data_IF_449725232514
#
_entry.id   IF_449725232514
#
_cell.length_a   1.000
_cell.length_b   1.000
_cell.length_c   1.000
_cell.angle_alpha   90.00
_cell.angle_beta   90.00
_cell.angle_gamma   90.00
#
_symmetry.space_group_name_H-M   'P 1'
#
loop_
_entity.id
_entity.type
_entity.pdbx_description
1 polymer ?
#
# COMPACT_ATOMS: atom_id res chain seq x y z
N UNK A 1 -17.67 -46.16 -56.12
CA UNK A 1 -17.31 -46.33 -54.83
C UNK A 1 -15.27 -46.01 -54.87
N UNK A 2 -15.01 -44.87 -54.38
CA UNK A 2 -14.01 -44.15 -53.90
C UNK A 2 -13.88 -43.34 -53.05
N UNK A 3 -13.48 -43.70 -51.72
CA UNK A 3 -12.77 -42.61 -51.42
C UNK A 3 -11.97 -43.33 -50.22
N UNK A 4 -10.53 -43.12 -49.41
CA UNK A 4 -9.36 -43.48 -48.74
C UNK A 4 -9.84 -42.96 -47.09
N UNK A 5 -9.80 -43.78 -46.22
CA UNK A 5 -9.20 -42.99 -44.98
C UNK A 5 -7.96 -44.19 -44.09
N UNK A 6 -7.02 -43.24 -44.34
CA UNK A 6 -6.01 -43.62 -43.37
C UNK A 6 -5.79 -42.52 -42.74
N UNK A 7 -6.07 -42.38 -41.39
CA UNK A 7 -5.90 -41.67 -40.36
C UNK A 7 -4.36 -41.91 -39.89
N UNK A 8 -3.33 -40.73 -40.26
CA UNK A 8 -2.00 -41.36 -39.82
C UNK A 8 -2.53 -40.49 -38.45
N UNK A 9 -1.57 -41.21 -37.20
CA UNK A 9 -1.53 -40.14 -36.09
C UNK A 9 -0.45 -39.73 -35.75
N UNK A 10 -0.48 -38.64 -35.95
CA UNK A 10 0.47 -37.67 -35.29
C UNK A 10 1.03 -37.80 -33.72
N UNK A 11 2.32 -38.03 -33.78
CA UNK A 11 2.39 -38.19 -32.31
C UNK A 11 2.91 -37.07 -32.06
N UNK A 12 2.35 -35.96 -31.26
CA UNK A 12 2.93 -35.10 -30.57
C UNK A 12 4.01 -35.38 -29.45
N UNK A 13 5.30 -35.41 -29.94
CA UNK A 13 6.25 -35.41 -27.97
C UNK A 13 6.04 -34.11 -27.72
N UNK A 14 5.30 -33.87 -26.75
CA UNK A 14 5.65 -32.67 -25.96
C UNK A 14 6.67 -32.68 -25.20
N UNK A 15 7.99 -32.10 -25.82
CA UNK A 15 8.99 -31.47 -25.08
C UNK A 15 8.60 -30.76 -23.70
N UNK A 16 8.07 -31.04 -22.43
CA UNK A 16 8.03 -30.39 -21.06
C UNK A 16 9.57 -30.15 -20.85
N UNK A 17 9.71 -28.35 -21.37
CA UNK A 17 10.48 -27.93 -20.63
C UNK A 17 10.59 -27.62 -18.80
N UNK A 18 11.33 -27.91 -18.17
CA UNK A 18 11.24 -28.05 -16.70
C UNK A 18 10.58 -26.62 -16.60
N UNK A 19 9.27 -26.13 -15.88
CA UNK A 19 9.22 -25.45 -15.17
C UNK A 19 9.93 -25.27 -14.31
N UNK A 20 10.96 -23.76 -14.33
CA UNK A 20 12.19 -23.21 -13.12
C UNK A 20 10.98 -22.83 -12.39
N UNK A 21 10.83 -23.21 -11.02
CA UNK A 21 10.06 -22.96 -9.70
C UNK A 21 10.86 -21.31 -9.70
N UNK A 22 10.52 -20.53 -9.75
CA UNK A 22 10.50 -18.96 -8.93
C UNK A 22 10.21 -18.87 -7.93
N UNK A 23 11.66 -19.32 -7.15
CA UNK A 23 11.71 -19.52 -5.24
C UNK A 23 12.70 -18.74 -5.09
N UNK A 24 12.01 -17.97 -3.70
CA UNK A 24 12.91 -17.32 -2.64
C UNK A 24 13.58 -18.91 -1.91
N UNK A 25 15.35 -18.01 -2.13
CA UNK A 25 16.45 -18.93 -1.39
C UNK A 25 16.97 -18.16 -0.48
N UNK A 26 17.60 -18.69 0.41
CA UNK A 26 17.98 -18.70 1.48
C UNK A 26 19.59 -19.48 1.11
N UNK A 27 20.54 -18.09 0.75
CA UNK A 27 22.31 -18.46 1.38
C UNK A 27 22.64 -18.67 2.32
N UNK A 28 23.39 -19.37 2.55
CA UNK A 28 24.59 -19.74 3.59
C UNK A 28 25.97 -19.59 3.17
N UNK A 29 26.39 -18.84 3.62
CA UNK A 29 27.98 -18.34 3.21
C UNK A 29 29.05 -18.92 4.44
N UNK A 30 30.26 -19.85 4.21
CA UNK A 30 31.34 -20.20 5.11
C UNK A 30 31.49 -18.87 6.11
N UNK A 31 31.41 -17.63 5.72
CA UNK A 31 31.58 -16.46 7.08
C UNK A 31 30.78 -16.67 7.59
N UNK A 32 29.39 -17.18 7.68
CA UNK A 32 27.77 -17.30 8.49
C UNK A 32 27.56 -15.99 8.11
N UNK A 33 27.35 -15.73 6.79
CA UNK A 33 26.48 -14.46 6.45
C UNK A 33 25.36 -15.26 5.61
N UNK A 34 24.37 -14.82 6.20
CA UNK A 34 23.23 -15.82 5.70
C UNK A 34 22.26 -14.72 4.61
N UNK A 35 22.04 -14.76 3.18
CA UNK A 35 21.60 -13.76 2.23
C UNK A 35 20.16 -14.24 1.49
N UNK A 36 19.20 -13.63 1.23
CA UNK A 36 17.87 -14.08 0.90
C UNK A 36 17.86 -13.26 -0.19
N UNK A 37 16.97 -13.81 -1.51
CA UNK A 37 16.81 -13.75 -2.53
C UNK A 37 15.99 -14.62 -3.71
N UNK A 38 16.20 -14.10 -4.87
CA UNK A 38 15.72 -14.92 -6.15
C UNK A 38 17.54 -15.57 -7.02
N UNK A 39 17.14 -16.69 -7.31
CA UNK A 39 18.44 -17.31 -7.96
C UNK A 39 18.25 -16.50 -9.43
N UNK A 40 18.60 -16.31 -9.86
CA UNK A 40 19.28 -15.63 -11.39
C UNK A 40 19.29 -16.52 -12.26
N UNK A 41 20.90 -16.76 -11.93
CA UNK A 41 21.54 -18.11 -12.61
C UNK A 41 22.40 -18.36 -11.91
N UNK A 42 22.29 -19.88 -12.06
CA UNK A 42 23.74 -20.99 -10.98
C UNK A 42 24.69 -21.22 -12.47
N UNK A 43 25.94 -20.99 -12.26
CA UNK A 43 26.88 -21.64 -12.45
C UNK A 43 28.04 -22.39 -11.96
N UNK A 44 28.61 -23.20 -12.40
CA UNK A 44 29.79 -24.10 -11.91
C UNK A 44 30.56 -23.30 -10.91
N UNK A 45 30.63 -21.89 -11.18
CA UNK A 45 31.80 -21.14 -10.45
C UNK A 45 31.29 -19.94 -9.44
N UNK A 46 29.81 -19.86 -10.04
CA UNK A 46 29.20 -18.94 -9.41
C UNK A 46 27.34 -19.03 -9.00
N UNK A 47 27.03 -18.67 -7.89
CA UNK A 47 25.74 -18.55 -8.11
C UNK A 47 25.08 -16.76 -7.93
N UNK A 48 24.20 -16.38 -8.78
CA UNK A 48 24.19 -15.30 -9.42
C UNK A 48 22.30 -14.86 -8.63
N UNK A 49 22.32 -13.97 -7.75
CA UNK A 49 21.44 -13.76 -6.57
C UNK A 49 21.12 -12.26 -6.53
N UNK A 50 19.28 -12.26 -7.16
CA UNK A 50 18.81 -10.94 -6.71
C UNK A 50 18.09 -10.77 -5.36
N UNK A 51 18.76 -9.64 -4.54
CA UNK A 51 18.39 -9.47 -3.30
C UNK A 51 16.93 -8.45 -3.28
N UNK A 52 16.75 -8.45 -4.54
CA UNK A 52 15.21 -6.91 -4.57
C UNK A 52 16.12 -5.65 -4.64
N UNK A 53 17.01 -5.31 -4.48
CA UNK A 53 18.17 -4.16 -4.88
C UNK A 53 19.13 -3.62 -4.94
N UNK A 54 19.87 -4.88 -5.19
CA UNK A 54 20.99 -5.17 -5.76
C UNK A 54 21.27 -6.65 -6.60
N UNK A 55 21.49 -7.23 -7.31
CA UNK A 55 21.98 -8.17 -7.94
C UNK A 55 23.67 -8.31 -7.34
N UNK A 56 23.78 -9.66 -7.03
CA UNK A 56 24.82 -9.98 -6.45
C UNK A 56 25.44 -11.37 -7.39
N UNK A 57 26.66 -11.65 -7.20
CA UNK A 57 27.60 -12.93 -7.48
C UNK A 57 28.05 -13.64 -6.55
N UNK A 58 27.92 -14.60 -6.05
CA UNK A 58 28.38 -15.36 -4.83
C UNK A 58 29.39 -16.46 -5.51
N UNK A 59 30.49 -16.08 -5.22
CA UNK A 59 31.39 -17.53 -5.88
C UNK A 59 30.82 -18.79 -5.21
N UNK A 60 30.98 -19.94 -5.70
CA UNK A 60 30.21 -21.34 -5.53
C UNK A 60 30.97 -22.05 -4.43
N UNK A 61 32.57 -21.33 -4.30
CA UNK A 61 32.94 -21.83 -3.18
C UNK A 61 33.52 -21.42 -1.87
N UNK A 62 32.40 -20.06 -1.68
CA UNK A 62 32.16 -19.56 -0.56
C UNK A 62 30.82 -20.31 -0.11
N UNK A 63 29.75 -20.56 -0.63
CA UNK A 63 28.33 -20.83 -0.45
C UNK A 63 28.49 -22.66 0.75
N UNK A 64 28.03 -22.00 1.49
CA UNK A 64 27.93 -23.66 2.68
C UNK A 64 26.80 -23.89 2.09
N UNK A 65 25.36 -23.77 2.21
CA UNK A 65 24.27 -24.15 1.80
C UNK A 65 22.92 -23.16 0.97
N UNK A 66 22.55 -23.82 0.22
CA UNK A 66 21.26 -23.19 -0.66
C UNK A 66 20.30 -23.73 0.21
N UNK A 67 18.85 -22.50 0.51
CA UNK A 67 17.93 -23.43 1.40
C UNK A 67 16.83 -22.66 0.30
N UNK A 68 15.57 -23.95 -0.38
CA UNK A 68 14.45 -22.99 -0.64
C UNK A 68 13.33 -22.88 0.07
N UNK A 69 13.27 -21.48 0.27
CA UNK A 69 12.12 -20.85 1.35
C UNK A 69 10.72 -21.38 0.70
N UNK A 70 9.76 -21.94 1.00
CA UNK A 70 8.81 -22.11 1.21
C UNK A 70 8.31 -21.05 1.76
N UNK A 71 8.01 -20.24 0.88
CA UNK A 71 6.90 -19.10 0.66
C UNK A 71 5.17 -19.60 1.14
N UNK A 72 5.23 -19.96 2.59
CA UNK A 72 3.75 -20.18 2.61
C UNK A 72 3.09 -18.77 2.12
N UNK A 73 1.38 -18.70 1.62
CA UNK A 73 0.72 -17.93 1.05
C UNK A 73 0.44 -17.27 2.57
N UNK A 74 0.27 -16.17 3.04
CA UNK A 74 -0.35 -15.36 4.04
C UNK A 74 -2.53 -16.42 4.57
N UNK A 75 -2.71 -16.56 5.33
CA UNK A 75 -3.90 -16.81 5.11
C UNK A 75 -4.91 -15.18 5.78
N UNK A 76 -4.88 -15.03 4.63
CA UNK A 76 -6.07 -13.90 4.42
C UNK A 76 -7.57 -14.05 4.98
N UNK A 77 -7.57 -13.61 5.87
CA UNK A 77 -9.12 -13.44 7.04
C UNK A 77 -9.89 -12.54 6.74
N UNK A 78 -11.16 -12.48 6.49
CA UNK A 78 -11.81 -11.39 5.71
C UNK A 78 -12.46 -10.97 7.90
N UNK A 79 -11.87 -9.58 8.22
CA UNK A 79 -12.32 -9.21 9.44
C UNK A 79 -13.41 -8.28 9.11
N UNK A 80 -14.67 -9.00 9.50
CA UNK A 80 -16.29 -8.49 9.00
C UNK A 80 -16.07 -8.48 7.57
N UNK A 81 -17.01 -7.72 6.82
CA UNK A 81 -17.30 -7.71 4.86
C UNK A 81 -16.40 -7.12 4.33
N UNK A 82 -15.58 -6.05 5.33
CA UNK A 82 -14.80 -4.79 4.43
C UNK A 82 -13.77 -5.10 4.42
N UNK A 83 -12.74 -5.41 5.10
CA UNK A 83 -11.47 -5.61 4.64
C UNK A 83 -10.87 -7.07 5.02
N UNK A 84 -9.03 -7.27 4.92
CA UNK A 84 -8.64 -8.51 5.08
C UNK A 84 -7.77 -8.07 6.17
N UNK A 85 -7.06 -9.47 7.02
CA UNK A 85 -6.02 -9.22 7.58
C UNK A 85 -5.08 -10.09 7.01
N UNK A 86 -3.77 -10.53 7.12
CA UNK A 86 -3.06 -11.81 7.14
C UNK A 86 -2.41 -12.30 8.36
N UNK A 87 -2.72 -13.74 8.07
CA UNK A 87 -2.16 -14.40 10.11
C UNK A 87 -0.80 -15.08 8.74
N UNK A 88 0.19 -14.79 10.10
CA UNK A 88 1.23 -15.21 9.78
C UNK A 88 2.37 -15.17 8.04
N UNK A 89 1.87 -14.28 7.79
CA UNK A 89 2.71 -13.27 6.85
C UNK A 89 4.03 -13.79 7.08
N UNK A 90 5.13 -14.00 5.86
CA UNK A 90 6.55 -14.07 5.95
C UNK A 90 6.94 -12.76 5.50
N UNK A 91 7.65 -12.01 5.73
CA UNK A 91 8.96 -10.93 5.16
C UNK A 91 9.34 -11.71 3.57
N UNK A 92 8.84 -10.44 2.64
CA UNK A 92 9.16 -10.88 1.58
C UNK A 92 10.13 -9.50 0.95
N UNK A 93 11.33 -9.74 -0.04
CA UNK A 93 11.65 -8.87 -0.84
C UNK A 93 11.00 -8.03 -1.11
N UNK A 94 11.17 -6.32 -1.35
CA UNK A 94 10.51 -5.14 -1.29
C UNK A 94 10.33 -5.30 -2.82
N UNK A 95 11.00 -5.77 -3.60
CA UNK A 95 10.72 -5.73 -5.47
C UNK A 95 9.30 -6.37 -5.35
N UNK A 96 9.55 -7.54 -4.91
CA UNK A 96 8.06 -8.65 -4.58
C UNK A 96 6.53 -8.14 -4.54
N UNK A 97 6.67 -7.36 -3.45
CA UNK A 97 5.82 -6.69 -2.92
C UNK A 97 5.55 -5.41 -3.52
N UNK A 98 6.03 -4.93 -4.11
CA UNK A 98 5.69 -4.05 -5.02
C UNK A 98 5.31 -3.89 -5.91
N UNK A 99 5.83 -5.15 -6.79
CA UNK A 99 4.82 -5.81 -8.30
C UNK A 99 3.53 -6.34 -7.41
N UNK A 100 3.21 -7.38 -6.25
CA UNK A 100 2.71 -7.72 -6.21
C UNK A 100 1.26 -6.93 -5.72
N UNK A 101 1.43 -5.72 -4.63
CA UNK A 101 0.84 -4.65 -3.97
C UNK A 101 0.77 -3.57 -4.78
N UNK A 102 1.40 -3.02 -5.94
CA UNK A 102 1.34 -1.67 -6.73
C UNK A 102 0.30 -1.87 -7.48
N UNK A 103 -0.63 -2.65 -7.51
CA UNK A 103 -1.91 -2.30 -8.78
C UNK A 103 -3.18 -2.24 -7.92
N UNK A 104 -2.77 -2.56 -6.86
CA UNK A 104 -4.12 -2.22 -5.23
C UNK A 104 -3.87 -0.70 -5.14
N UNK A 105 -3.10 -0.02 -5.82
CA UNK A 105 -2.83 1.53 -4.76
C UNK A 105 -2.99 2.44 -5.95
N UNK A 106 -3.71 2.99 -5.91
CA UNK A 106 -4.89 4.24 -6.79
C UNK A 106 -4.01 6.03 -6.64
N UNK A 107 -4.18 6.27 -7.67
CA UNK A 107 -4.20 7.72 -7.83
C UNK A 107 -5.70 8.46 -7.19
N UNK A 108 -5.85 9.41 -6.46
CA UNK A 108 -6.83 9.93 -6.15
C UNK A 108 -6.74 11.50 -6.30
N UNK A 109 -7.84 12.16 -7.10
CA UNK A 109 -7.44 13.51 -8.42
C UNK A 109 -9.21 13.90 -7.80
N UNK A 110 -9.28 15.38 -7.15
CA UNK A 110 -10.28 15.78 -7.51
C UNK A 110 -9.83 17.56 -7.88
N UNK A 111 -10.77 18.75 -8.59
CA UNK A 111 -10.25 19.56 -8.61
C UNK A 111 -9.11 20.19 -7.86
N UNK A 112 -9.40 20.29 -7.37
CA UNK A 112 -7.93 21.05 -6.17
C UNK A 112 -7.13 20.11 -5.82
N UNK A 113 -6.98 18.88 -5.52
CA UNK A 113 -6.51 18.16 -4.37
C UNK A 113 -5.41 16.69 -5.51
N UNK A 114 -4.68 16.19 -5.16
CA UNK A 114 -3.82 14.91 -5.74
C UNK A 114 -3.72 14.51 -4.53
N UNK A 115 -3.94 13.10 -4.26
CA UNK A 115 -3.26 12.26 -3.62
C UNK A 115 -3.27 10.66 -4.27
N UNK A 116 -3.07 10.36 -3.07
CA UNK A 116 -3.07 8.32 -3.32
C UNK A 116 -4.52 7.61 -2.41
N UNK A 117 -4.63 6.31 -2.81
CA UNK A 117 -5.19 5.52 -1.65
C UNK A 117 -5.14 4.11 -2.26
N UNK A 118 -5.89 3.15 -1.73
CA UNK A 118 -5.88 1.85 -2.05
C UNK A 118 -7.18 0.98 -1.73
N UNK A 119 -7.38 -0.37 -2.27
CA UNK A 119 -8.23 -1.02 -2.06
C UNK A 119 -7.98 -2.06 -0.75
N UNK A 120 -9.58 -2.16 -0.65
CA UNK A 120 -9.67 -2.73 0.80
C UNK A 120 -10.14 -4.31 0.49
N UNK A 121 -10.91 -4.09 -0.39
CA UNK A 121 -11.54 -4.77 -0.80
C UNK A 121 -11.87 -5.13 -1.73
N UNK A 122 -12.38 -6.25 -2.47
CA UNK A 122 -12.89 -6.69 -4.17
C UNK A 122 -13.86 -6.11 -4.67
N UNK A 123 -14.62 -5.34 -4.02
CA UNK A 123 -15.73 -4.83 -4.75
C UNK A 123 -15.58 -3.55 -4.98
N UNK A 124 -14.37 -2.44 -4.74
CA UNK A 124 -13.83 -1.12 -4.75
C UNK A 124 -14.38 -0.25 -3.98
N UNK A 125 -14.06 -0.81 -2.56
CA UNK A 125 -13.82 0.21 -1.69
C UNK A 125 -12.18 0.72 -1.46
N UNK A 126 -11.96 1.97 -1.58
CA UNK A 126 -10.52 2.75 -1.58
C UNK A 126 -10.73 3.29 -0.34
N UNK A 127 -9.44 3.73 0.11
CA UNK A 127 -9.03 4.05 1.88
C UNK A 127 -8.37 5.80 1.17
N UNK A 128 -8.62 6.56 1.02
CA UNK A 128 -7.65 7.81 1.02
C UNK A 128 -7.67 8.80 2.45
N UNK A 129 -7.04 10.02 2.59
CA UNK A 129 -7.36 10.88 3.42
C UNK A 129 -8.47 12.23 2.79
N UNK A 130 -9.04 12.38 4.54
CA UNK A 130 -10.25 13.18 3.97
C UNK A 130 -10.03 14.68 3.44
N UNK A 131 -8.13 15.44 3.81
CA UNK A 131 -8.24 16.52 3.01
C UNK A 131 -7.78 16.39 1.61
N UNK A 132 -7.68 15.17 1.02
CA UNK A 132 -7.46 14.69 -0.19
C UNK A 132 -8.63 15.22 -1.36
N UNK A 133 -10.40 15.08 -0.66
CA UNK A 133 -11.23 14.96 -0.82
C UNK A 133 -12.16 16.02 -0.35
N UNK A 134 -11.45 16.91 0.52
CA UNK A 134 -12.22 17.91 1.24
C UNK A 134 -13.09 18.73 0.66
N UNK A 135 -14.21 19.32 0.39
CA UNK A 135 -15.26 20.30 -0.22
C UNK A 135 -15.07 19.64 -1.77
N UNK A 136 -15.04 18.21 -2.12
CA UNK A 136 -14.72 18.40 -3.75
C UNK A 136 -15.85 16.90 -3.76
N UNK A 137 -16.89 17.31 -4.49
CA UNK A 137 -18.23 16.50 -5.38
C UNK A 137 -17.44 16.12 -6.63
N UNK A 138 -16.54 16.69 -7.42
CA UNK A 138 -15.87 15.52 -8.30
C UNK A 138 -14.43 14.73 -8.09
N UNK A 139 -14.83 13.95 -7.97
CA UNK A 139 -13.22 12.56 -7.56
C UNK A 139 -13.19 11.45 -8.41
N UNK A 140 -12.24 11.28 -8.91
CA UNK A 140 -11.47 10.50 -9.74
C UNK A 140 -10.29 9.64 -9.22
N UNK A 141 -10.58 8.14 -9.48
CA UNK A 141 -9.80 7.28 -9.54
C UNK A 141 -9.11 6.68 -10.55
N UNK A 142 -7.78 6.51 -10.32
CA UNK A 142 -6.97 6.11 -11.35
C UNK A 142 -6.32 4.76 -10.78
N UNK A 143 -6.51 3.73 -11.66
CA UNK A 143 -5.89 2.57 -11.27
C UNK A 143 -4.80 2.24 -12.20
N UNK A 144 -3.72 1.96 -11.89
CA UNK A 144 -2.50 1.76 -12.87
C UNK A 144 -1.90 -0.16 -12.50
N UNK A 145 -2.79 -0.59 -13.47
CA UNK A 145 -2.64 -2.54 -13.98
C UNK A 145 -0.94 -2.65 -14.84
N UNK A 146 -0.58 -3.73 -14.42
CA UNK A 146 1.01 -3.96 -15.32
C UNK A 146 -0.13 -4.54 -16.29
N UNK A 147 1.08 -3.77 -17.73
CA UNK A 147 0.58 -4.53 -19.39
C UNK A 147 2.03 -4.46 -20.01
N UNK A 148 1.92 -5.84 -19.75
CA UNK A 148 3.27 -5.82 -20.39
C UNK A 148 4.52 -5.40 -20.03
N UNK A 149 5.40 -4.79 -20.66
CA UNK A 149 6.32 -3.70 -20.21
C UNK A 149 5.93 -2.45 -19.16
N UNK A 150 5.15 -1.81 -19.71
CA UNK A 150 4.37 -0.63 -19.20
C UNK A 150 2.84 -0.91 -18.22
N UNK A 151 2.24 0.11 -17.67
CA UNK A 151 1.22 0.26 -17.07
C UNK A 151 -0.07 1.01 -17.96
N UNK A 152 -1.00 0.08 -17.84
CA UNK A 152 -2.52 0.57 -18.15
C UNK A 152 -3.02 1.29 -17.18
N UNK A 153 -3.56 2.38 -18.05
CA UNK A 153 -4.57 3.38 -16.66
C UNK A 153 -5.94 3.16 -16.88
N UNK A 154 -6.72 2.85 -16.15
CA UNK A 154 -8.22 2.63 -15.99
C UNK A 154 -8.64 3.56 -15.22
N UNK A 155 -9.51 4.62 -15.56
CA UNK A 155 -9.99 6.01 -14.72
C UNK A 155 -11.71 5.75 -14.44
N UNK A 156 -11.51 6.03 -13.30
CA UNK A 156 -12.96 6.04 -12.97
C UNK A 156 -13.47 6.93 -12.23
N UNK A 157 -14.77 8.02 -12.78
CA UNK A 157 -15.17 9.39 -12.49
C UNK A 157 -16.60 9.33 -11.78
N UNK A 158 -16.98 7.73 -11.37
CA UNK A 158 -18.05 7.46 -10.83
C UNK A 158 -17.73 7.11 -9.34
N UNK A 159 -17.27 7.80 -8.51
CA UNK A 159 -17.07 7.81 -7.21
C UNK A 159 -17.70 8.13 -6.52
N UNK A 160 -17.95 7.34 -5.67
CA UNK A 160 -19.07 7.57 -4.16
C UNK A 160 -18.19 7.80 -2.68
N UNK A 161 -18.13 9.04 -2.38
CA UNK A 161 -17.59 9.16 -0.77
C UNK A 161 -18.89 8.08 -0.02
N UNK A 162 -18.17 7.28 0.84
CA UNK A 162 -19.12 6.28 1.70
C UNK A 162 -19.10 6.85 2.88
N UNK A 163 -17.90 7.34 3.61
CA UNK A 163 -17.87 7.61 4.84
C UNK A 163 -16.24 8.64 4.72
N UNK A 164 -16.44 9.77 5.75
CA UNK A 164 -15.46 10.82 5.73
C UNK A 164 -15.36 11.01 7.36
N UNK A 165 -14.13 11.08 7.68
CA UNK A 165 -14.22 11.49 8.93
C UNK A 165 -12.79 12.73 9.38
N UNK A 166 -12.91 13.94 9.36
CA UNK A 166 -12.04 15.47 9.04
C UNK A 166 -11.01 15.16 10.68
N UNK A 167 -11.77 14.54 11.37
CA UNK A 167 -11.10 14.31 12.91
C UNK A 167 -9.93 13.08 12.78
N UNK A 168 -9.95 12.35 11.71
CA UNK A 168 -9.33 11.03 11.51
C UNK A 168 -8.67 11.35 10.22
N UNK A 169 -8.67 12.00 9.54
CA UNK A 169 -8.24 12.67 8.87
C UNK A 169 -8.00 11.53 7.42
N UNK A 170 -9.73 10.94 7.42
CA UNK A 170 -9.97 9.20 6.40
C UNK A 170 -11.04 9.30 5.93
N UNK A 171 -10.94 8.96 4.66
CA UNK A 171 -12.06 8.74 4.13
C UNK A 171 -12.22 7.28 3.56
N UNK A 172 -13.42 6.81 3.06
CA UNK A 172 -14.10 5.84 2.53
C UNK A 172 -14.07 5.81 1.70
N UNK A 173 -14.11 5.38 0.11
CA UNK A 173 -14.80 6.10 -1.25
C UNK A 173 -14.87 4.44 -1.63
N UNK A 174 -16.35 4.57 -2.81
CA UNK A 174 -16.21 3.52 -3.41
C UNK A 174 -16.51 3.48 -4.85
N UNK A 175 -15.74 2.88 -5.90
CA UNK A 175 -16.07 2.82 -7.22
C UNK A 175 -16.37 1.46 -8.06
N UNK A 176 -17.84 1.81 -8.87
CA UNK A 176 -18.08 1.01 -9.30
C UNK A 176 -17.22 0.73 -10.53
N UNK A 177 -16.87 -0.94 -10.70
CA UNK A 177 -16.08 -1.19 -11.67
C UNK A 177 -17.55 -2.11 -13.14
N UNK A 178 -17.10 -1.89 -14.27
CA UNK A 178 -17.82 -2.76 -15.22
C UNK A 178 -18.34 -4.08 -14.58
N UNK A 179 -19.65 -4.65 -14.49
CA UNK A 179 -20.05 -5.85 -13.94
C UNK A 179 -18.80 -7.15 -14.20
N UNK A 180 -18.95 -7.36 -13.10
CA UNK A 180 -17.84 -8.47 -12.82
C UNK A 180 -16.25 -8.43 -12.59
N UNK A 181 -16.08 -6.74 -12.62
CA UNK A 181 -14.81 -6.25 -12.19
C UNK A 181 -14.30 -6.65 -10.79
N UNK A 182 -13.07 -7.32 -10.30
CA UNK A 182 -12.94 -7.75 -8.68
C UNK A 182 -11.18 -6.46 -9.11
N UNK A 183 -11.46 -5.85 -7.86
CA UNK A 183 -9.74 -5.26 -7.93
C UNK A 183 -9.12 -5.76 -6.99
N UNK A 184 -7.66 -5.61 -7.15
CA UNK A 184 -6.81 -5.97 -6.24
C UNK A 184 -6.62 -5.11 -4.69
N UNK A 185 -6.00 -6.15 -3.90
CA UNK A 185 -6.72 -5.26 -2.42
C UNK A 185 -5.39 -5.92 -1.67
N UNK A 186 -5.30 -4.70 -0.39
CA UNK A 186 -3.93 -4.94 0.56
C UNK A 186 -4.79 -5.52 1.49
N UNK A 187 -4.21 -6.58 2.54
CA UNK A 187 -4.40 -6.88 3.81
C UNK A 187 -4.32 -5.36 5.29
N UNK A 188 -5.02 -5.07 6.08
CA UNK A 188 -4.14 -4.40 7.19
C UNK A 188 -3.53 -5.26 8.08
N UNK A 189 -2.46 -4.62 8.74
CA UNK A 189 -1.55 -5.35 9.73
C UNK A 189 -2.34 -4.57 11.25
N UNK A 190 -1.03 -5.06 12.17
CA UNK A 190 -1.81 -4.25 13.56
C UNK A 190 -0.27 -3.27 13.82
N UNK A 191 -1.04 -2.16 13.91
CA UNK A 191 -0.40 -1.10 14.14
C UNK A 191 0.58 -1.08 15.59
N UNK A 192 -0.36 -1.61 16.33
CA UNK A 192 0.37 -1.71 17.93
C UNK A 192 1.58 -2.56 18.23
N UNK A 193 1.90 -3.47 17.18
CA UNK A 193 3.18 -4.22 16.82
C UNK A 193 4.16 -3.60 16.18
N UNK A 194 4.42 -2.39 16.12
CA UNK A 194 5.43 -1.27 15.57
C UNK A 194 6.10 -1.19 16.45
N UNK A 195 7.52 -1.37 15.98
CA UNK A 195 8.69 -0.48 16.81
C UNK A 195 9.79 0.10 15.84
N UNK A 196 10.33 0.65 16.33
CA UNK A 196 11.22 1.84 16.28
C UNK A 196 12.24 0.83 15.55
N UNK A 197 12.84 1.18 14.46
CA UNK A 197 13.76 0.69 13.78
C UNK A 197 13.33 -0.46 12.83
N UNK A 198 11.88 -0.87 12.73
CA UNK A 198 11.24 -1.76 11.28
C UNK A 198 11.38 -1.56 10.42
N UNK A 199 11.63 -2.08 9.15
CA UNK A 199 11.93 -1.58 7.99
C UNK A 199 10.10 -1.35 7.32
N UNK A 200 10.08 -0.39 6.79
CA UNK A 200 8.24 0.19 5.90
C UNK A 200 8.49 0.71 4.57
N UNK A 201 7.55 0.56 3.77
CA UNK A 201 7.85 1.34 2.42
C UNK A 201 6.35 2.02 2.22
N UNK A 202 6.39 2.56 0.96
CA UNK A 202 4.97 3.58 0.64
C UNK A 202 5.50 3.08 -0.79
N UNK A 203 4.20 3.05 -1.37
CA UNK A 203 3.55 3.35 -2.84
C UNK A 203 2.66 3.81 -2.71
N UNK A 204 2.73 5.13 -3.49
CA UNK A 204 2.02 6.44 -4.38
C UNK A 204 2.08 6.89 -5.63
N UNK A 205 1.41 7.74 -5.81
CA UNK A 205 1.52 8.19 -7.32
C UNK A 205 2.10 10.29 -7.44
N UNK A 206 3.03 10.31 -6.62
CA UNK A 206 3.29 11.89 -6.28
C UNK A 206 3.45 12.29 -8.07
N UNK A 207 2.96 13.40 -8.46
CA UNK A 207 2.88 14.03 -9.43
C UNK A 207 2.65 13.71 -10.76
N UNK A 208 1.72 12.93 -10.49
CA UNK A 208 1.40 11.77 -12.21
C UNK A 208 2.68 10.70 -12.45
N UNK A 209 3.65 10.40 -11.33
CA UNK A 209 4.66 9.72 -11.79
C UNK A 209 4.39 8.23 -11.15
N UNK A 210 3.98 7.70 -12.34
CA UNK A 210 3.35 6.14 -11.90
C UNK A 210 4.24 5.28 -10.49
N UNK A 211 3.31 4.57 -9.71
CA UNK A 211 3.89 4.08 -8.54
C UNK A 211 5.15 4.04 -8.36
N UNK A 212 5.66 5.52 -7.32
CA UNK A 212 7.08 5.78 -6.57
C UNK A 212 7.06 4.95 -5.41
N UNK A 213 8.11 4.57 -5.31
CA UNK A 213 8.39 3.56 -4.03
C UNK A 213 9.37 4.44 -2.96
N UNK A 214 9.17 4.63 -1.94
CA UNK A 214 9.73 5.03 -0.59
C UNK A 214 9.85 3.96 0.43
N UNK A 215 11.17 3.66 0.71
CA UNK A 215 11.66 2.68 1.75
C UNK A 215 12.63 3.84 2.94
N UNK A 216 11.56 2.92 4.05
CA UNK A 216 12.41 3.43 5.61
C UNK A 216 12.41 2.93 6.44
N UNK A 217 12.28 3.86 7.44
CA UNK A 217 11.96 2.90 9.19
C UNK A 217 10.93 3.26 10.01
N UNK A 218 10.15 2.61 10.76
CA UNK A 218 9.72 3.67 12.09
C UNK A 218 10.51 4.08 12.64
N UNK A 219 10.40 5.48 12.88
CA UNK A 219 11.21 6.32 13.61
C UNK A 219 10.79 6.30 15.35
N UNK A 220 8.96 6.12 15.36
CA UNK A 220 8.37 5.99 16.33
C UNK A 220 6.81 5.49 16.48
N UNK A 221 6.92 4.76 16.72
CA UNK A 221 5.14 3.84 16.50
C UNK A 221 3.70 4.90 17.05
N UNK A 222 4.27 5.92 17.84
CA UNK A 222 3.15 6.34 18.53
C UNK A 222 3.17 7.72 19.20
N UNK A 223 3.75 9.05 17.88
CA UNK A 223 3.73 10.10 17.94
C UNK A 223 2.54 11.23 18.26
N UNK A 224 2.46 11.60 19.44
CA UNK A 224 1.26 12.61 19.55
C UNK A 224 1.32 13.81 19.16
N UNK A 225 0.58 14.02 17.99
CA UNK A 225 0.47 15.31 17.23
C UNK A 225 -0.92 15.68 17.26
N UNK A 226 -1.31 16.91 17.49
CA UNK A 226 -2.54 17.76 18.21
C UNK A 226 -3.39 17.13 18.37
N UNK A 227 -3.29 16.18 19.34
CA UNK A 227 -3.85 15.02 20.39
C UNK A 227 -4.62 13.62 19.65
N UNK A 228 -3.45 13.51 18.38
CA UNK A 228 -3.93 12.49 17.58
C UNK A 228 -2.55 10.93 17.52
N UNK A 229 -2.61 10.12 17.52
CA UNK A 229 -1.70 9.41 17.37
C UNK A 229 -0.92 9.58 16.05
N UNK A 230 0.39 9.12 15.67
CA UNK A 230 0.82 9.50 14.12
C UNK A 230 1.81 8.24 14.37
N UNK A 231 1.92 7.64 13.35
CA UNK A 231 3.39 6.59 13.10
C UNK A 231 4.41 7.79 12.90
N UNK A 232 5.58 7.92 13.13
CA UNK A 232 6.65 9.22 12.42
C UNK A 232 7.49 7.90 11.79
N UNK A 233 7.73 8.08 10.14
CA UNK A 233 8.79 7.24 9.78
C UNK A 233 9.81 8.11 9.00
N UNK A 234 11.04 7.50 8.49
CA UNK A 234 11.81 8.17 7.37
C UNK A 234 11.60 7.73 6.18
N UNK A 235 10.54 7.22 5.91
CA UNK A 235 10.27 6.68 4.70
C UNK A 235 9.68 8.50 4.18
N UNK A 236 10.24 8.09 2.66
CA UNK A 236 9.76 9.83 1.71
C UNK A 236 8.50 9.85 1.84
N UNK A 237 7.40 11.04 2.72
CA UNK A 237 5.93 10.86 2.06
C UNK A 237 5.95 12.50 1.65
N UNK A 238 5.43 12.93 0.46
CA UNK A 238 5.68 14.00 -0.28
C UNK A 238 4.17 14.11 -1.22
N UNK A 239 4.03 15.44 -1.67
CA UNK A 239 2.70 15.30 -2.29
C UNK A 239 2.26 14.47 -3.02
N UNK A 240 1.13 14.08 -3.41
CA UNK A 240 0.82 12.72 -3.77
C UNK A 240 0.99 11.22 -3.64
N UNK A 241 1.83 10.51 -2.45
CA UNK A 241 1.51 9.80 -1.58
C UNK A 241 0.60 10.17 -0.26
N UNK A 242 -0.06 11.25 0.19
CA UNK A 242 -0.89 11.38 1.11
C UNK A 242 -2.40 10.82 0.89
N UNK A 243 -2.95 9.79 1.83
CA UNK A 243 -3.95 8.85 1.39
C UNK A 243 -3.43 7.53 1.23
N UNK A 244 -2.24 7.23 1.15
CA UNK A 244 -1.44 6.21 0.00
C UNK A 244 -1.70 5.13 1.35
N UNK A 245 -0.77 3.82 1.30
CA UNK A 245 -0.68 2.81 2.55
C UNK A 245 0.83 3.04 2.46
N UNK A 246 1.34 2.93 3.73
CA UNK A 246 2.58 2.35 4.54
C UNK A 246 2.77 1.05 4.76
N UNK A 247 3.44 0.41 3.83
CA UNK A 247 3.37 -1.13 4.28
C UNK A 247 4.78 -1.62 5.17
N UNK A 248 4.73 -2.57 6.02
CA UNK A 248 5.45 -3.51 6.84
C UNK A 248 5.79 -4.72 5.02
N UNK A 249 7.31 -5.16 5.55
CA UNK A 249 7.68 -6.18 4.99
C UNK A 249 6.63 -7.07 4.59
N UNK A 250 5.55 -7.47 5.32
CA UNK A 250 4.94 -8.58 5.26
C UNK A 250 3.81 -8.62 3.96
N UNK A 251 3.62 -7.11 3.78
CA UNK A 251 2.61 -6.36 2.64
C UNK A 251 1.13 -5.96 3.34
N UNK A 252 1.37 -5.92 4.89
CA UNK A 252 0.16 -5.43 5.11
C UNK A 252 0.21 -3.58 5.39
N UNK A 253 -1.05 -3.14 4.71
CA UNK A 253 -0.68 -1.82 5.83
C UNK A 253 -0.72 -1.69 6.92
N UNK A 254 0.34 -0.81 7.80
CA UNK A 254 0.11 0.00 9.14
C UNK A 254 -0.15 0.95 9.43
N UNK A 255 -0.07 2.12 8.17
CA UNK A 255 -0.78 2.77 8.62
C UNK A 255 -1.06 3.32 7.05
N UNK A 256 -1.42 4.82 7.28
CA UNK A 256 -1.89 5.70 5.97
C UNK A 256 -1.04 6.66 5.84
N UNK A 257 -0.67 7.15 4.85
CA UNK A 257 0.57 8.38 4.76
C UNK A 257 0.21 9.86 4.63
N UNK A 258 0.50 10.62 5.89
CA UNK A 258 -0.46 11.90 6.23
C UNK A 258 0.35 13.15 5.80
N UNK A 259 0.56 14.18 4.80
CA UNK A 259 1.46 14.93 4.54
C UNK A 259 1.18 16.24 5.50
N UNK A 260 -0.04 16.47 5.63
CA UNK A 260 -0.25 17.24 6.04
C UNK A 260 0.15 18.16 7.76
N UNK A 261 0.63 17.12 8.31
CA UNK A 261 1.76 17.42 9.57
C UNK A 261 3.12 17.21 9.09
N UNK A 262 3.33 17.86 7.72
CA UNK A 262 5.13 17.89 7.80
C UNK A 262 4.94 19.98 7.67
N UNK A 263 3.93 20.06 7.64
CA UNK A 263 3.82 22.08 7.49
C UNK A 263 4.26 22.20 8.20
N UNK A 264 5.39 22.32 9.35
CA UNK A 264 6.03 22.75 9.99
C UNK A 264 7.85 22.97 10.81
N UNK A 265 8.07 22.68 8.76
CA UNK A 265 9.23 22.82 8.38
C UNK A 265 10.50 21.63 8.94
N UNK A 266 10.02 20.56 9.01
CA UNK A 266 11.03 19.87 9.77
C UNK A 266 11.37 18.50 8.00
N UNK A 267 12.23 18.98 7.38
CA UNK A 267 12.29 17.91 6.16
C UNK A 267 12.94 16.67 6.84
N UNK A 268 12.69 15.64 6.00
CA UNK A 268 13.24 14.18 6.57
C UNK A 268 12.15 13.66 7.33
N UNK A 269 11.21 13.95 7.88
CA UNK A 269 10.33 13.66 8.60
C UNK A 269 8.49 13.32 7.87
N UNK A 270 8.65 11.61 7.79
CA UNK A 270 7.64 11.46 7.23
C UNK A 270 6.24 10.58 8.73
N UNK A 271 4.72 10.71 8.76
CA UNK A 271 4.01 11.05 9.18
C UNK A 271 2.94 10.30 8.72
N UNK A 272 2.53 9.08 9.41
CA UNK A 272 1.37 7.86 8.46
C UNK A 272 -0.41 7.69 9.71
N UNK A 273 -1.40 7.67 9.48
CA UNK A 273 -1.98 7.74 10.44
C UNK A 273 -2.27 6.11 10.89
N UNK A 274 -1.83 5.45 12.00
CA UNK A 274 -1.53 4.34 12.77
C UNK A 274 -3.07 3.56 12.13
N UNK A 275 -2.58 2.12 11.61
CA UNK A 275 -3.64 1.19 11.03
C UNK A 275 -5.09 1.19 11.48
N UNK A 276 -4.58 0.87 13.27
CA UNK A 276 -5.63 0.40 14.31
C UNK A 276 -6.39 1.74 14.50
N UNK A 277 -6.01 2.65 13.96
CA UNK A 277 -7.14 4.25 13.85
C UNK A 277 -8.13 3.89 12.53
N UNK A 278 -7.58 3.59 11.03
CA UNK A 278 -8.32 2.58 10.36
C UNK A 278 -9.22 1.89 10.35
N UNK A 279 -8.82 0.95 10.72
CA UNK A 279 -9.49 -0.42 11.39
C UNK A 279 -10.85 0.10 12.21
N UNK A 280 -10.66 1.05 13.47
CA UNK A 280 -11.62 1.98 13.86
C UNK A 280 -12.68 2.49 13.41
N UNK A 281 -12.36 2.85 12.41
CA UNK A 281 -13.03 3.95 11.52
C UNK A 281 -13.85 3.22 10.57
N UNK A 282 -13.22 2.15 9.93
CA UNK A 282 -13.98 1.04 9.02
C UNK A 282 -14.75 0.09 9.93
N UNK A 283 -14.34 -0.08 10.99
CA UNK A 283 -15.43 -0.41 11.59
C UNK A 283 -17.09 -0.21 12.10
N UNK A 284 -16.55 1.53 12.21
CA UNK A 284 -17.77 1.89 12.90
C UNK A 284 -18.11 3.20 11.23
N UNK A 285 -17.72 2.54 10.54
CA UNK A 285 -18.17 4.03 9.49
C UNK A 285 -19.85 4.41 8.93
N UNK A 286 -20.77 3.61 9.51
CA UNK A 286 -22.13 4.48 9.26
C UNK A 286 -21.92 5.76 10.68
N UNK A 287 -20.92 5.46 11.50
CA UNK A 287 -21.34 6.95 12.71
C UNK A 287 -20.49 7.83 11.22
N UNK A 288 -19.45 7.51 10.54
CA UNK A 288 -18.86 8.60 9.74
C UNK A 288 -20.02 8.53 8.33
N UNK A 289 -20.50 8.48 7.89
CA UNK A 289 -21.65 7.95 6.70
C UNK A 289 -22.03 9.08 6.11
N UNK A 290 -21.50 9.45 5.15
CA UNK A 290 -21.27 10.26 4.31
C UNK A 290 -22.58 11.21 3.99
N UNK A 291 -23.35 12.18 4.26
CA UNK A 291 -24.15 12.60 3.65
C UNK A 291 -23.99 13.75 2.58
N UNK A 292 -24.44 13.93 1.39
CA UNK A 292 -24.58 15.05 0.48
C UNK A 292 -24.89 16.30 1.18
N UNK A 293 -26.09 16.23 1.62
CA UNK A 293 -27.54 17.21 2.32
C UNK A 293 -27.00 17.37 3.54
N UNK A 294 -26.22 16.64 4.38
CA UNK A 294 -25.51 17.76 5.62
C UNK A 294 -24.95 18.45 5.48
N UNK A 295 -25.28 19.84 5.58
CA UNK A 295 -24.50 20.99 5.81
C UNK A 295 -23.13 20.74 6.71
N UNK A 296 -23.21 20.29 7.64
CA UNK A 296 -21.71 20.02 8.30
C UNK A 296 -20.84 18.54 7.43
N UNK A 297 -21.30 17.47 6.37
CA UNK A 297 -20.87 16.97 5.83
C UNK A 297 -19.09 17.84 4.94
N UNK A 298 -17.99 17.94 5.93
CA UNK A 298 -16.72 18.23 5.25
C UNK A 298 -16.45 19.67 6.11
N UNK A 299 -17.37 19.96 7.06
CA UNK A 299 -17.04 21.69 7.78
C UNK A 299 -16.07 21.14 9.04
N UNK A 300 -15.25 22.00 9.07
CA UNK A 300 -14.36 21.61 10.00
C UNK A 300 -15.09 22.38 11.40
N UNK A 301 -15.69 22.21 12.57
CA UNK A 301 -15.66 23.29 13.33
C UNK A 301 -14.92 23.75 14.04
N UNK A 302 -14.67 25.11 14.08
CA UNK A 302 -13.88 26.19 14.50
C UNK A 302 -13.43 25.57 15.83
N UNK A 303 -11.95 25.34 16.03
CA UNK A 303 -12.06 25.31 17.25
C UNK A 303 -12.60 26.14 18.46
N UNK A 304 -12.81 25.35 19.57
CA UNK A 304 -13.82 26.39 20.82
C UNK A 304 -12.66 28.10 20.95
N UNK A 305 -12.86 29.36 20.86
CA UNK A 305 -12.35 30.34 21.25
C UNK A 305 -11.13 29.76 22.79
N UNK A 306 -10.15 29.98 22.52
CA UNK A 306 -9.06 29.70 23.70
C UNK A 306 -9.16 31.35 24.44
N UNK A 307 -9.12 31.11 25.96
CA UNK A 307 -9.51 31.72 26.98
C UNK A 307 -8.51 33.23 27.12
N UNK A 308 -7.32 33.14 26.00
CA UNK A 308 -6.63 34.57 25.63
C UNK A 308 -7.22 35.40 24.74
N UNK A 309 -8.68 35.42 23.90
CA UNK A 309 -9.18 36.72 23.18
C UNK A 309 -10.22 37.20 24.03
N UNK A 310 -9.85 37.16 25.56
CA UNK A 310 -11.02 38.31 26.37
C UNK A 310 -9.87 39.23 26.96
N UNK A 311 -8.98 39.81 26.10
CA UNK A 311 -8.91 41.43 26.21
C UNK A 311 -9.87 42.33 26.84
N UNK A 312 -9.88 42.66 28.37
CA UNK A 312 -10.61 43.78 28.59
C UNK A 312 -10.82 44.90 27.87
N UNK A 313 -12.04 45.30 27.38
CA UNK A 313 -12.01 46.53 27.14
C UNK A 313 -11.06 47.71 28.36
N UNK A 314 -10.84 48.63 27.93
CA UNK A 314 -10.22 49.61 28.38
C UNK A 314 -11.55 50.79 28.63
N UNK A 315 -12.36 50.88 29.47
CA UNK A 315 -12.73 51.65 29.49
C UNK A 315 -12.74 53.07 30.19
N UNK A 316 -12.25 54.20 29.00
CA UNK A 316 -12.54 55.33 29.96
C UNK A 316 -10.95 56.31 30.04
N UNK A 317 -10.90 57.50 29.60
CA UNK A 317 -10.64 58.84 30.00
C UNK A 317 -10.55 59.60 28.21
#
# INVERSE_FOLDING_TARGET
MVVSSHVLLRLLLILALPLMAVGMVRVETGGGATMTGEILAEKEDRVVLDLGFEVISIPREVIVRIVEEETEEPVLRSSGDLYRVAEGAQTLPLRTLVDRLGPAVVMVRTPTGLGSGFFINPEGYVVTNDHVIAGEHEITITVFEQSGSGLRKETFENVAIVASSPEMDIALLSVAGEPGRVFETVPLGDSADLRAGQSVFAIGSPLGLERSVSEGIISIANRPINGRLHIQTTTQISPGNSGGPLFNLQGEVVGVNNMKVVAMGAEGLGFAIPANVLKFFLKNRDAFAFDPTNPNAGFRYPSPPSASDESPEEEGS
#
